data_IF_088807191924
#
_entry.id   IF_088807191924
#
_cell.length_a   1.000
_cell.length_b   1.000
_cell.length_c   1.000
_cell.angle_alpha   90.00
_cell.angle_beta   90.00
_cell.angle_gamma   90.00
#
_symmetry.space_group_name_H-M   'P 1'
#
loop_
_entity.id
_entity.type
_entity.pdbx_description
1 polymer ?
#
# COMPACT_ATOMS: atom_id res chain seq x y z
N UNK A 1 0.94 -28.30 -22.34
CA UNK A 1 1.03 -27.41 -21.29
C UNK A 1 1.20 -26.21 -21.87
N UNK A 2 0.41 -25.35 -22.24
CA UNK A 2 0.29 -23.71 -22.64
C UNK A 2 1.48 -23.38 -21.89
N UNK A 3 2.39 -22.43 -22.31
CA UNK A 3 3.23 -21.75 -21.45
C UNK A 3 2.55 -20.15 -21.39
N UNK A 4 2.54 -19.65 -20.16
CA UNK A 4 1.91 -18.65 -19.23
C UNK A 4 2.52 -17.31 -20.32
N UNK A 5 2.30 -16.48 -20.81
CA UNK A 5 2.95 -15.22 -21.39
C UNK A 5 3.50 -14.52 -20.04
N UNK A 6 5.01 -14.66 -20.17
CA UNK A 6 6.29 -13.81 -19.96
C UNK A 6 5.86 -12.49 -18.70
N UNK A 7 4.78 -12.09 -19.41
CA UNK A 7 3.76 -10.43 -18.90
C UNK A 7 2.75 -10.52 -18.81
N UNK A 8 2.10 -12.04 -18.51
CA UNK A 8 0.90 -12.33 -17.45
C UNK A 8 0.46 -11.29 -16.48
N UNK A 9 -0.70 -10.48 -16.59
CA UNK A 9 -1.20 -9.56 -15.82
C UNK A 9 -1.67 -9.88 -14.56
N UNK A 10 -1.86 -11.49 -14.71
CA UNK A 10 -2.88 -11.97 -13.28
C UNK A 10 -1.93 -12.86 -12.59
N UNK A 11 -0.80 -13.08 -13.27
CA UNK A 11 0.43 -13.60 -12.46
C UNK A 11 1.19 -12.82 -11.43
N UNK A 12 1.07 -13.57 -10.42
CA UNK A 12 1.08 -12.56 -8.97
C UNK A 12 2.50 -12.42 -9.20
N UNK A 13 3.16 -11.15 -8.98
CA UNK A 13 4.33 -10.46 -8.87
C UNK A 13 4.79 -9.08 -7.96
N UNK A 14 5.11 -9.61 -6.46
CA UNK A 14 5.26 -8.24 -5.64
C UNK A 14 6.08 -7.54 -6.02
N UNK A 15 6.81 -7.33 -7.32
CA UNK A 15 7.75 -6.31 -7.35
C UNK A 15 6.87 -5.12 -8.21
N UNK A 16 5.98 -5.93 -9.20
CA UNK A 16 4.91 -5.26 -10.12
C UNK A 16 4.43 -4.38 -9.25
N UNK A 17 3.92 -3.03 -10.38
CA UNK A 17 2.69 -2.45 -10.10
C UNK A 17 1.24 -3.19 -9.56
N UNK A 18 0.61 -2.65 -8.73
CA UNK A 18 -0.86 -3.15 -8.81
C UNK A 18 -1.63 -2.81 -8.84
N UNK A 19 -3.03 -2.84 -9.60
CA UNK A 19 -4.31 -2.28 -9.29
C UNK A 19 -5.40 -3.12 -8.21
N UNK A 20 -5.74 -2.02 -7.07
CA UNK A 20 -6.53 -2.51 -5.95
C UNK A 20 -7.87 -2.92 -6.65
N UNK A 21 -8.32 -2.23 -7.82
CA UNK A 21 -9.52 -2.35 -8.55
C UNK A 21 -10.08 -3.33 -9.60
N UNK A 22 -8.83 -3.35 -10.48
CA UNK A 22 -8.84 -4.35 -11.36
C UNK A 22 -8.25 -5.77 -11.38
N UNK A 23 -7.50 -5.65 -10.33
CA UNK A 23 -6.90 -7.01 -9.75
C UNK A 23 -5.66 -7.74 -10.48
N UNK A 24 -5.13 -6.17 -10.92
CA UNK A 24 -4.39 -7.02 -12.27
C UNK A 24 -3.06 -5.95 -12.37
N UNK A 25 -1.40 -6.47 -12.55
CA UNK A 25 -0.83 -5.70 -12.56
C UNK A 25 -1.50 -5.21 -14.44
N UNK A 26 -0.94 -4.00 -14.26
CA UNK A 26 -1.42 -2.98 -15.84
C UNK A 26 -0.33 -1.89 -16.08
N UNK A 27 -0.15 -1.92 -17.59
CA UNK A 27 0.05 -0.55 -17.71
C UNK A 27 -0.24 0.43 -16.61
N UNK A 28 0.24 1.63 -16.17
CA UNK A 28 0.02 2.79 -15.59
C UNK A 28 0.60 3.57 -16.24
N UNK A 29 -0.21 4.72 -16.24
CA UNK A 29 -0.28 6.54 -15.88
C UNK A 29 0.70 6.72 -15.29
N UNK A 30 1.50 7.55 -15.41
CA UNK A 30 2.68 7.91 -14.61
C UNK A 30 2.49 9.41 -14.53
N UNK A 31 2.11 10.09 -13.73
CA UNK A 31 1.47 11.91 -13.39
C UNK A 31 3.03 11.99 -12.56
N UNK A 32 3.66 13.43 -12.93
CA UNK A 32 4.36 14.09 -11.92
C UNK A 32 3.61 15.57 -12.09
N UNK A 33 3.20 16.21 -10.52
CA UNK A 33 3.09 17.18 -10.62
C UNK A 33 4.28 17.94 -9.59
N UNK A 34 4.06 18.72 -9.97
CA UNK A 34 5.62 19.69 -9.16
C UNK A 34 4.83 20.93 -8.69
N UNK A 35 4.94 21.29 -7.84
CA UNK A 35 4.41 21.81 -6.01
C UNK A 35 5.58 23.32 -6.19
N UNK A 36 5.33 24.24 -6.40
CA UNK A 36 6.35 25.00 -5.79
C UNK A 36 5.68 25.66 -4.59
N UNK A 37 6.22 25.97 -3.73
CA UNK A 37 6.01 26.74 -2.40
C UNK A 37 6.67 27.66 -2.50
N UNK A 38 6.26 28.63 -1.75
CA UNK A 38 6.48 29.67 -1.49
C UNK A 38 8.08 30.20 -1.01
N UNK A 39 8.49 29.26 -0.34
CA UNK A 39 9.51 29.14 0.08
C UNK A 39 10.54 28.96 -0.56
N UNK A 40 10.48 28.59 -1.77
CA UNK A 40 11.53 28.46 -2.84
C UNK A 40 11.71 26.45 -2.92
N UNK A 41 11.08 26.03 -2.23
CA UNK A 41 10.98 24.29 -2.36
C UNK A 41 10.31 23.67 -3.35
N UNK A 42 10.81 23.17 -4.18
CA UNK A 42 10.36 22.07 -5.39
C UNK A 42 10.25 20.86 -5.06
N UNK A 43 8.88 20.49 -4.34
CA UNK A 43 8.49 18.93 -4.08
C UNK A 43 7.64 18.75 -5.69
N UNK A 44 8.44 17.35 -6.23
CA UNK A 44 7.34 17.22 -7.34
C UNK A 44 7.03 15.85 -6.44
N UNK A 45 5.19 15.12 -6.63
CA UNK A 45 4.90 14.20 -6.70
C UNK A 45 4.83 13.51 -7.63
N UNK A 46 4.98 11.91 -7.61
CA UNK A 46 5.17 10.58 -8.49
C UNK A 46 3.57 9.92 -8.54
N UNK A 47 2.48 9.95 -9.05
CA UNK A 47 1.79 9.28 -8.89
C UNK A 47 1.34 8.04 -10.03
N UNK A 48 1.16 6.63 -9.61
CA UNK A 48 1.15 5.96 -10.34
C UNK A 48 -0.55 5.13 -10.45
N UNK A 49 -1.23 5.68 -11.41
CA UNK A 49 -2.40 5.42 -11.67
C UNK A 49 -2.72 4.22 -13.06
N UNK A 50 -3.70 3.15 -13.30
CA UNK A 50 -3.96 2.47 -13.61
C UNK A 50 -4.51 2.38 -14.68
N UNK A 51 -3.96 2.30 -15.91
CA UNK A 51 -4.52 3.09 -17.60
C UNK A 51 -6.02 2.67 -17.25
N UNK A 52 -6.57 1.42 -17.20
CA UNK A 52 -8.09 1.00 -17.58
C UNK A 52 -8.70 1.80 -16.45
N UNK A 53 -8.79 1.90 -15.02
CA UNK A 53 -9.41 2.41 -14.36
C UNK A 53 -9.34 3.72 -13.43
N UNK A 54 -7.83 3.67 -13.86
CA UNK A 54 -7.02 5.56 -13.32
C UNK A 54 -7.37 5.22 -11.42
N UNK A 55 -7.23 4.03 -11.00
CA UNK A 55 -7.26 3.79 -9.93
C UNK A 55 -5.65 4.26 -9.12
N UNK A 56 -4.91 4.41 -8.37
CA UNK A 56 -4.37 4.47 -7.68
C UNK A 56 -3.60 3.03 -7.71
N UNK A 57 -2.44 2.66 -8.11
CA UNK A 57 -1.51 1.54 -7.71
C UNK A 57 -0.32 1.64 -6.60
N UNK A 58 -0.22 0.10 -6.22
CA UNK A 58 1.54 0.32 -5.67
C UNK A 58 2.14 -1.00 -5.72
N UNK A 59 3.45 -0.87 -5.05
CA UNK A 59 4.08 -2.42 -5.53
C UNK A 59 4.29 -2.96 -3.91
N UNK A 60 3.64 -4.28 -3.62
CA UNK A 60 3.70 -5.19 -2.48
C UNK A 60 4.77 -5.29 -2.28
N UNK A 61 5.86 -4.99 -2.31
CA UNK A 61 7.51 -5.75 -1.90
C UNK A 61 8.05 -4.54 -1.72
N UNK A 62 7.09 -3.10 -2.43
CA UNK A 62 7.99 -1.62 -1.51
C UNK A 62 7.04 -1.82 -0.24
N UNK A 63 5.35 -1.63 -0.49
CA UNK A 63 4.86 -0.91 0.68
C UNK A 63 5.21 -2.10 2.03
N UNK A 64 5.35 -3.54 1.81
CA UNK A 64 5.23 -4.45 3.21
C UNK A 64 6.22 -3.73 3.82
N UNK A 65 7.67 -3.31 4.04
CA UNK A 65 8.33 -3.04 4.90
C UNK A 65 7.74 -1.80 5.60
N UNK A 66 7.25 -1.35 4.92
CA UNK A 66 6.63 0.29 5.34
C UNK A 66 5.98 0.56 5.94
N UNK A 67 5.09 -0.84 5.92
CA UNK A 67 3.40 -1.05 6.68
C UNK A 67 3.75 -1.81 8.14
N UNK A 68 5.11 -2.42 8.25
CA UNK A 68 5.46 -2.99 8.97
C UNK A 68 5.98 -2.45 10.13
N UNK A 69 6.69 -1.26 9.29
CA UNK A 69 7.28 -0.04 10.49
C UNK A 69 6.49 0.84 11.21
N UNK A 70 5.43 0.93 10.51
CA UNK A 70 4.44 1.95 10.61
C UNK A 70 3.59 1.55 11.86
N UNK A 71 3.17 0.29 12.06
CA UNK A 71 2.58 -0.64 12.54
C UNK A 71 3.20 -0.87 14.00
N UNK A 72 4.51 -1.15 13.83
CA UNK A 72 5.64 -1.31 14.85
C UNK A 72 5.51 -0.32 15.52
N UNK A 73 5.77 0.70 15.24
CA UNK A 73 5.64 2.02 15.83
C UNK A 73 4.91 2.13 16.62
N UNK A 74 3.77 2.20 15.98
CA UNK A 74 2.82 2.99 16.36
C UNK A 74 2.32 1.81 17.58
N UNK A 75 2.39 0.71 17.51
CA UNK A 75 1.50 -0.55 18.54
C UNK A 75 3.09 -0.33 19.52
N UNK A 76 4.29 0.11 19.57
CA UNK A 76 5.11 0.12 20.37
C UNK A 76 4.97 1.94 21.00
N UNK A 77 4.18 3.02 20.27
CA UNK A 77 4.12 4.15 21.12
C UNK A 77 2.47 4.31 22.02
N UNK A 78 1.87 3.24 21.26
CA UNK A 78 0.50 3.48 21.92
C UNK A 78 0.96 2.17 23.35
N UNK A 79 1.54 1.50 23.36
CA UNK A 79 1.86 0.81 24.54
C UNK A 79 2.93 1.48 25.74
N UNK A 80 3.46 2.15 25.05
CA UNK A 80 4.21 3.27 26.23
C UNK A 80 3.55 4.19 26.81
N UNK A 81 2.53 5.16 25.57
CA UNK A 81 1.32 6.13 26.01
C UNK A 81 0.09 5.49 27.43
N UNK A 82 -0.20 3.79 26.77
CA UNK A 82 -1.12 2.94 27.58
C UNK A 82 -0.14 3.20 29.27
N UNK A 83 0.90 3.08 29.54
CA UNK A 83 2.05 2.59 30.57
C UNK A 83 1.80 3.97 31.15
N UNK A 84 1.99 4.80 30.42
CA UNK A 84 2.65 6.01 31.06
C UNK A 84 1.13 6.18 31.56
N UNK A 85 0.16 6.01 31.88
CA UNK A 85 -1.13 5.85 31.88
C UNK A 85 -1.05 5.49 33.52
N UNK A 86 -0.63 4.45 34.06
CA UNK A 86 -0.38 3.43 35.44
C UNK A 86 0.79 3.70 36.12
N UNK A 87 1.48 4.51 35.66
CA UNK A 87 2.77 4.79 35.89
C UNK A 87 2.06 6.35 37.22
N UNK A 88 3.26 6.10 38.12
CA UNK A 88 3.00 7.95 39.10
C UNK A 88 3.58 8.96 38.54
N UNK A 89 3.85 9.19 37.01
CA UNK A 89 4.19 10.30 36.42
C UNK A 89 3.55 11.38 36.91
N UNK A 90 4.11 12.80 37.04
CA UNK A 90 3.51 14.25 37.11
C UNK A 90 2.31 14.18 35.55
N UNK A 91 1.40 14.76 36.09
CA UNK A 91 0.57 15.61 35.67
C UNK A 91 0.74 16.27 34.30
N UNK A 92 1.87 17.13 33.95
CA UNK A 92 2.46 17.54 33.31
C UNK A 92 3.55 16.74 32.36
N UNK A 93 4.07 15.89 32.88
CA UNK A 93 5.53 14.98 31.85
C UNK A 93 3.98 14.24 31.26
N UNK A 94 3.03 13.75 32.04
CA UNK A 94 2.19 12.25 31.26
C UNK A 94 1.52 13.13 30.41
N UNK A 95 0.79 14.70 30.17
CA UNK A 95 0.19 15.27 28.69
C UNK A 95 1.68 15.31 27.35
N UNK A 96 2.67 15.56 28.09
CA UNK A 96 3.73 15.51 26.97
C UNK A 96 4.02 14.13 26.05
N UNK A 97 4.14 12.94 26.61
CA UNK A 97 3.89 11.64 26.68
C UNK A 97 2.60 11.14 26.13
N UNK A 98 1.95 11.66 26.51
CA UNK A 98 0.33 11.30 25.79
C UNK A 98 0.08 12.29 24.68
N UNK A 99 0.45 13.43 24.11
CA UNK A 99 0.26 14.43 22.80
C UNK A 99 1.42 13.20 21.86
N UNK A 100 2.88 13.11 22.55
CA UNK A 100 3.57 12.33 21.48
C UNK A 100 3.55 11.06 20.85
N UNK A 101 2.97 9.83 22.24
CA UNK A 101 2.75 8.59 21.88
C UNK A 101 1.10 8.47 21.64
N UNK A 102 0.51 9.08 21.57
CA UNK A 102 -1.35 8.69 21.04
C UNK A 102 -1.30 9.99 19.28
N UNK A 103 -0.55 10.90 19.83
CA UNK A 103 -0.65 11.91 18.24
C UNK A 103 0.09 10.94 17.24
N UNK A 104 1.88 10.76 17.17
CA UNK A 104 2.61 10.04 16.43
C UNK A 104 2.06 8.53 16.16
N UNK A 105 1.59 8.20 17.44
CA UNK A 105 0.93 6.67 17.50
C UNK A 105 0.29 6.92 16.26
N UNK A 106 -0.92 7.11 16.99
CA UNK A 106 -1.93 7.33 15.79
C UNK A 106 -1.57 7.67 14.66
N UNK A 107 -0.88 8.66 14.14
CA UNK A 107 -0.54 8.80 12.77
C UNK A 107 0.25 8.00 12.26
N UNK A 108 1.46 6.86 12.88
CA UNK A 108 1.74 6.13 12.52
C UNK A 108 0.61 4.95 12.24
N UNK A 109 0.04 4.40 13.24
CA UNK A 109 -1.52 3.83 12.97
C UNK A 109 -2.39 4.17 11.55
N UNK A 110 -2.67 5.27 11.44
CA UNK A 110 -3.53 5.43 10.40
C UNK A 110 -3.19 4.95 9.15
N UNK A 111 -1.44 5.65 8.53
CA UNK A 111 -1.02 5.13 7.20
C UNK A 111 -0.45 3.57 7.53
N UNK A 112 0.03 2.93 8.51
CA UNK A 112 0.20 1.60 8.53
C UNK A 112 -1.06 0.82 8.20
N UNK A 113 -2.19 1.29 8.95
CA UNK A 113 -3.64 0.84 8.35
C UNK A 113 -4.49 0.51 6.82
N UNK A 114 -3.61 1.69 6.43
CA UNK A 114 -4.20 2.06 5.01
C UNK A 114 -3.07 1.22 4.10
N UNK A 115 -2.00 1.02 4.63
CA UNK A 115 -1.04 0.12 3.81
C UNK A 115 -1.15 -1.12 4.06
N UNK A 116 -1.88 -2.05 5.15
CA UNK A 116 -2.29 -2.90 5.35
C UNK A 116 -3.77 -3.79 5.11
N UNK A 117 -4.42 -2.65 4.69
CA UNK A 117 -5.68 -2.81 3.94
C UNK A 117 -5.54 -2.96 2.76
N UNK A 118 -4.75 -2.39 1.95
CA UNK A 118 -3.99 -2.47 0.76
C UNK A 118 -3.39 -3.66 0.58
N UNK A 119 -2.62 -4.02 1.09
CA UNK A 119 -1.70 -5.37 1.13
C UNK A 119 -2.66 -6.77 1.30
N UNK A 120 -3.52 -6.60 2.14
CA UNK A 120 -4.27 -7.55 2.71
C UNK A 120 -5.21 -8.20 1.37
N UNK A 121 -5.81 -7.15 0.39
CA UNK A 121 -6.20 -7.52 -0.62
C UNK A 121 -5.78 -8.02 -1.65
N UNK A 122 -4.23 -7.42 -1.90
CA UNK A 122 -3.52 -8.32 -2.69
C UNK A 122 -2.88 -9.82 -2.41
N UNK A 123 -2.30 -10.02 -0.72
CA UNK A 123 -2.78 -11.51 -0.50
C UNK A 123 -3.89 -12.22 -1.01
N UNK A 124 -5.24 -11.52 -0.60
CA UNK A 124 -6.17 -12.22 -1.08
C UNK A 124 -6.26 -12.73 -2.70
N UNK A 125 -6.07 -11.96 -3.23
CA UNK A 125 -6.08 -11.94 -4.55
C UNK A 125 -4.89 -12.84 -5.10
N UNK A 126 -3.75 -12.93 -4.82
CA UNK A 126 -2.80 -13.81 -4.51
C UNK A 126 -3.12 -15.11 -4.52
N UNK A 127 -3.95 -15.52 -3.29
CA UNK A 127 -4.35 -16.55 -3.23
C UNK A 127 -5.35 -17.45 -4.05
N UNK A 128 -6.42 -16.38 -5.01
CA UNK A 128 -7.31 -16.45 -5.12
C UNK A 128 -6.22 -17.37 -6.82
N UNK A 129 -5.10 -16.18 -7.47
CA UNK A 129 -4.81 -16.81 -8.59
C UNK A 129 -3.84 -17.94 -8.96
N UNK A 130 -3.03 -18.20 -7.35
CA UNK A 130 -2.15 -19.33 -7.08
C UNK A 130 -3.15 -20.75 -7.17
N UNK A 131 -4.61 -20.28 -7.56
CA UNK A 131 -5.32 -21.61 -7.09
C UNK A 131 -6.07 -22.15 -8.15
N UNK A 132 -6.01 -20.84 -9.60
CA UNK A 132 -6.20 -21.16 -11.00
C UNK A 132 -5.29 -21.50 -11.85
N UNK A 133 -6.00 -22.46 -12.85
CA UNK A 133 -5.25 -22.92 -13.84
C UNK A 133 -4.39 -22.37 -14.72
N UNK A 134 -3.31 -22.44 -15.36
CA UNK A 134 -2.50 -22.00 -16.60
C UNK A 134 -3.26 -21.38 -17.64
N UNK A 135 -4.41 -22.22 -18.09
CA UNK A 135 -5.85 -22.11 -19.28
C UNK A 135 -6.12 -20.75 -18.31
N UNK A 136 -6.78 -20.48 -17.29
CA UNK A 136 -7.72 -19.82 -17.08
C UNK A 136 -6.92 -18.37 -16.96
N UNK A 137 -5.43 -18.24 -16.39
CA UNK A 137 -5.09 -17.11 -15.92
C UNK A 137 -4.92 -16.20 -17.95
N UNK A 138 -4.46 -17.52 -18.82
CA UNK A 138 -4.47 -17.05 -20.25
C UNK A 138 -5.60 -16.01 -20.51
N UNK A 139 -6.99 -16.66 -20.22
CA UNK A 139 -8.13 -16.28 -20.53
C UNK A 139 -8.49 -15.34 -20.28
N UNK A 140 -8.01 -15.02 -18.86
CA UNK A 140 -8.07 -13.64 -17.84
C UNK A 140 -7.30 -12.69 -18.43
N UNK A 141 -6.38 -12.97 -18.93
CA UNK A 141 -4.72 -11.89 -19.67
C UNK A 141 -5.61 -11.04 -21.04
N UNK A 142 -6.44 -12.54 -21.63
CA UNK A 142 -6.99 -12.08 -22.89
C UNK A 142 -8.23 -11.07 -22.73
N UNK A 143 -9.08 -11.54 -21.82
CA UNK A 143 -10.03 -10.68 -21.92
C UNK A 143 -9.90 -9.53 -20.89
N UNK A 144 -8.71 -9.02 -20.43
CA UNK A 144 -8.43 -8.06 -19.85
C UNK A 144 -7.64 -7.04 -21.11
N UNK A 145 -6.72 -7.49 -21.87
CA UNK A 145 -6.14 -6.59 -23.25
C UNK A 145 -7.34 -6.01 -23.81
N UNK A 146 -8.57 -6.91 -24.63
CA UNK A 146 -9.41 -6.51 -25.21
C UNK A 146 -10.48 -5.57 -24.69
N UNK A 147 -10.13 -5.07 -23.04
CA UNK A 147 -11.26 -4.04 -22.42
C UNK A 147 -10.29 -2.73 -22.29
N UNK A 148 -8.75 -2.79 -22.52
CA UNK A 148 -7.90 -1.68 -22.36
C UNK A 148 -7.79 -1.46 -23.84
N UNK A 149 -7.96 -1.69 -24.98
CA UNK A 149 -7.93 -1.55 -26.77
C UNK A 149 -9.40 -0.22 -26.32
#
# INVERSE_FOLDING_TARGET
>A
MPLLPENNPFVPNPKTWWCYRCKAHSNYRHYRTNISSGDGTNTSYEKYACKVCNASMFTPDQTSPWMKGFLGVAFVLLLIGGLANYSGFGRSERQALDMICLGFGGFCGLFGGIMYYYQRKWYAWVSCQNKKSPEDLILEAKEFESKGE
#
